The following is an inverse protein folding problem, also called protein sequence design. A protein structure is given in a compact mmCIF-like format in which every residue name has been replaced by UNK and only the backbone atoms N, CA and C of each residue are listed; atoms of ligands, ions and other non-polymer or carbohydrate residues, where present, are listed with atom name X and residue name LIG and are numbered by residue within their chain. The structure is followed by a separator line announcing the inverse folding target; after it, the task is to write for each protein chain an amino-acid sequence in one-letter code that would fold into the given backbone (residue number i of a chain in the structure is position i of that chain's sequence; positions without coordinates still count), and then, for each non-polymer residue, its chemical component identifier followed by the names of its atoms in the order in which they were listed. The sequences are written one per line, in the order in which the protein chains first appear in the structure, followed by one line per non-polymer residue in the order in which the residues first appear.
data_IF_475256733086
#
_entry.id   IF_475256733086
#
_cell.length_a   1.000
_cell.length_b   1.000
_cell.length_c   1.000
_cell.angle_alpha   90.00
_cell.angle_beta   90.00
_cell.angle_gamma   90.00
#
_symmetry.space_group_name_H-M   'P 1'
#
loop_
_entity.id
_entity.type
_entity.pdbx_description
1 polymer ?
#
# COMPACT_ATOMS: atom_id res chain seq x y z
N UNK A 1 -49.69 -6.54 -26.73
CA UNK A 1 -49.81 -7.90 -27.31
C UNK A 1 -48.99 -7.14 -28.90
N UNK A 2 -47.63 -7.87 -29.37
CA UNK A 2 -46.57 -7.23 -30.42
C UNK A 2 -45.37 -7.26 -29.39
N UNK A 3 -44.33 -7.96 -29.12
CA UNK A 3 -43.63 -8.55 -30.13
C UNK A 3 -42.30 -7.79 -30.91
N UNK A 4 -41.13 -8.19 -30.39
CA UNK A 4 -40.10 -7.39 -31.32
C UNK A 4 -38.55 -7.49 -30.69
N UNK A 5 -37.62 -8.30 -30.30
CA UNK A 5 -36.71 -8.70 -31.12
C UNK A 5 -35.98 -7.18 -31.91
N UNK A 6 -34.57 -7.51 -31.09
CA UNK A 6 -33.63 -7.97 -31.53
C UNK A 6 -31.78 -7.07 -30.57
N UNK A 7 -31.18 -7.88 -30.28
CA UNK A 7 -29.63 -7.18 -31.06
C UNK A 7 -28.83 -8.35 -30.56
N UNK A 8 -28.62 -9.29 -31.27
CA UNK A 8 -26.99 -9.05 -32.27
C UNK A 8 -26.34 -10.55 -31.16
N UNK A 9 -26.02 -11.72 -32.03
CA UNK A 9 -25.48 -12.64 -31.89
C UNK A 9 -24.33 -12.57 -32.56
N UNK A 10 -23.46 -12.48 -32.43
CA UNK A 10 -21.76 -12.31 -33.11
C UNK A 10 -20.76 -12.69 -32.58
N UNK A 11 -20.27 -13.98 -32.18
CA UNK A 11 -19.08 -14.64 -32.41
C UNK A 11 -19.10 -15.46 -32.81
N UNK A 12 -18.38 -15.63 -34.16
CA UNK A 12 -17.78 -16.85 -35.06
C UNK A 12 -16.17 -16.63 -34.64
N UNK A 13 -15.81 -17.80 -34.05
CA UNK A 13 -14.40 -18.43 -34.21
C UNK A 13 -14.35 -19.72 -34.13
N UNK A 14 -13.68 -20.26 -35.16
CA UNK A 14 -13.05 -21.39 -35.51
C UNK A 14 -12.52 -22.16 -34.94
N UNK A 15 -12.32 -23.51 -35.36
CA UNK A 15 -11.38 -24.35 -34.58
C UNK A 15 -11.31 -25.65 -34.46
N UNK A 16 -10.88 -26.55 -34.59
CA UNK A 16 -10.64 -28.30 -34.34
C UNK A 16 -11.80 -29.47 -33.68
N UNK A 17 -11.58 -29.83 -34.41
CA UNK A 17 -12.11 -31.37 -33.77
C UNK A 17 -10.98 -31.79 -33.71
N UNK A 18 -10.70 -32.79 -32.24
CA UNK A 18 -9.88 -33.69 -32.50
C UNK A 18 -10.84 -35.11 -31.65
N UNK A 19 -10.80 -36.07 -32.36
CA UNK A 19 -11.03 -37.46 -31.92
C UNK A 19 -10.24 -37.65 -31.09
N UNK A 20 -10.13 -38.38 -30.19
CA UNK A 20 -9.10 -38.87 -29.20
C UNK A 20 -9.85 -39.86 -28.32
N UNK A 21 -10.03 -41.22 -28.41
CA UNK A 21 -10.14 -42.10 -27.96
C UNK A 21 -9.37 -42.60 -26.93
N UNK A 22 -9.88 -42.55 -25.61
CA UNK A 22 -8.86 -43.10 -24.48
C UNK A 22 -8.53 -42.62 -23.12
N UNK A 23 -9.19 -42.80 -22.04
CA UNK A 23 -8.92 -42.70 -21.13
C UNK A 23 -9.86 -41.47 -20.00
N UNK A 24 -10.18 -41.71 -18.71
CA UNK A 24 -11.03 -40.76 -17.95
C UNK A 24 -10.42 -39.23 -17.50
N UNK A 25 -10.59 -38.41 -18.41
CA UNK A 25 -10.47 -36.95 -17.80
C UNK A 25 -11.65 -36.65 -17.57
N UNK A 26 -10.95 -36.37 -15.85
CA UNK A 26 -11.54 -34.81 -15.11
C UNK A 26 -12.99 -34.39 -15.27
N UNK A 27 -13.79 -34.47 -14.77
CA UNK A 27 -15.02 -33.58 -14.67
C UNK A 27 -14.70 -32.40 -15.18
N UNK A 28 -15.26 -32.06 -16.48
CA UNK A 28 -16.14 -30.46 -16.36
C UNK A 28 -16.73 -30.20 -15.69
N UNK A 29 -15.86 -29.25 -14.66
CA UNK A 29 -16.72 -28.28 -14.25
C UNK A 29 -17.28 -27.07 -15.27
N UNK A 30 -18.92 -27.47 -15.76
CA UNK A 30 -19.15 -26.55 -16.32
C UNK A 30 -18.75 -25.36 -15.74
N UNK A 31 -18.10 -24.22 -16.53
CA UNK A 31 -18.12 -22.80 -16.18
C UNK A 31 -19.51 -22.59 -16.51
N UNK A 32 -20.70 -22.81 -16.05
CA UNK A 32 -21.57 -22.04 -15.79
C UNK A 32 -21.52 -20.76 -15.63
N UNK A 33 -21.35 -20.16 -16.16
CA UNK A 33 -21.37 -18.49 -15.54
C UNK A 33 -23.20 -18.53 -15.65
N UNK A 34 -23.08 -18.83 -13.80
CA UNK A 34 -24.29 -18.74 -13.14
C UNK A 34 -24.80 -16.98 -13.22
N UNK A 35 -26.09 -16.77 -13.37
CA UNK A 35 -26.49 -15.23 -13.24
C UNK A 35 -26.03 -15.15 -12.44
N UNK A 36 -25.26 -14.16 -11.40
CA UNK A 36 -25.19 -13.94 -9.64
C UNK A 36 -26.21 -13.34 -9.43
N UNK A 37 -26.58 -13.78 -8.09
CA UNK A 37 -27.71 -13.11 -7.51
C UNK A 37 -27.55 -11.66 -7.11
N UNK A 38 -28.57 -10.93 -7.19
CA UNK A 38 -28.54 -9.91 -7.44
C UNK A 38 -27.96 -9.57 -5.74
N UNK A 39 -28.67 -9.99 -5.00
CA UNK A 39 -28.19 -9.76 -3.50
C UNK A 39 -26.47 -10.69 -3.21
N UNK A 40 -26.32 -11.22 -4.03
CA UNK A 40 -24.78 -11.46 -3.72
C UNK A 40 -23.74 -10.56 -4.32
N UNK A 41 -24.02 -10.08 -5.52
CA UNK A 41 -23.69 -9.07 -5.90
C UNK A 41 -23.28 -7.88 -5.35
N UNK A 42 -24.37 -7.49 -4.51
CA UNK A 42 -24.60 -6.10 -3.28
C UNK A 42 -23.64 -6.64 -2.40
N UNK A 43 -23.59 -7.72 -1.77
CA UNK A 43 -23.18 -8.42 -0.65
C UNK A 43 -21.01 -7.92 -1.13
N UNK A 44 -20.91 -8.64 -2.45
CA UNK A 44 -19.59 -8.50 -3.02
C UNK A 44 -19.44 -7.35 -3.03
N UNK A 45 -19.96 -6.13 -3.72
CA UNK A 45 -19.96 -4.68 -3.73
C UNK A 45 -19.10 -4.35 -2.36
N UNK A 46 -20.00 -5.08 -1.24
CA UNK A 46 -19.84 -4.01 0.25
C UNK A 46 -18.62 -4.76 0.67
N UNK A 47 -18.24 -5.55 0.40
CA UNK A 47 -16.79 -6.58 0.99
C UNK A 47 -15.99 -5.64 0.07
N UNK A 48 -16.14 -5.33 -1.07
CA UNK A 48 -14.77 -4.46 -2.18
C UNK A 48 -14.53 -3.26 -1.54
N UNK A 49 -15.84 -2.74 -0.96
CA UNK A 49 -15.29 -1.52 -0.80
C UNK A 49 -14.59 -1.13 0.50
N UNK A 50 -15.36 -2.07 1.80
CA UNK A 50 -14.45 -2.29 2.77
C UNK A 50 -13.35 -2.73 2.67
N UNK A 51 -12.75 -3.55 1.94
CA UNK A 51 -11.36 -3.79 1.04
C UNK A 51 -10.46 -2.94 0.73
N UNK A 52 -11.23 -1.80 -0.05
CA UNK A 52 -10.70 -1.06 -0.45
C UNK A 52 -10.36 0.39 0.95
N UNK A 53 -10.90 0.55 1.24
CA UNK A 53 -11.12 1.48 2.39
C UNK A 53 -9.87 0.95 3.51
N UNK A 54 -9.61 -0.31 3.76
CA UNK A 54 -8.26 -1.05 4.44
C UNK A 54 -7.29 -1.23 3.63
N UNK A 55 -7.04 -0.60 2.19
CA UNK A 55 -6.12 -0.77 1.62
C UNK A 55 -5.94 0.66 1.22
N UNK A 56 -6.54 1.98 1.34
CA UNK A 56 -6.11 3.33 0.98
C UNK A 56 -5.64 3.42 2.85
N UNK A 57 -6.14 2.99 3.53
CA UNK A 57 -5.66 3.35 5.13
C UNK A 57 -3.80 2.29 5.11
N UNK A 58 -4.30 1.44 4.65
CA UNK A 58 -2.07 0.44 4.39
C UNK A 58 -1.48 1.97 3.86
N UNK A 59 -1.99 2.31 2.27
CA UNK A 59 -1.09 2.95 1.51
C UNK A 59 -1.24 4.15 2.05
N UNK A 60 -2.11 4.43 2.58
CA UNK A 60 -1.32 6.23 3.67
C UNK A 60 -0.44 5.56 4.54
N UNK A 61 -0.52 4.48 5.53
CA UNK A 61 0.56 4.49 6.56
C UNK A 61 1.90 4.11 6.06
N UNK A 62 2.07 3.75 5.13
CA UNK A 62 2.83 3.17 3.95
C UNK A 62 3.59 4.72 3.73
N UNK A 63 2.89 5.39 2.93
CA UNK A 63 3.10 7.01 2.59
C UNK A 63 3.52 7.84 3.39
N UNK A 64 2.78 7.70 5.01
CA UNK A 64 3.44 8.69 6.55
C UNK A 64 4.81 7.74 6.88
N UNK A 65 4.85 6.27 6.77
CA UNK A 65 6.53 5.95 7.05
C UNK A 65 7.47 6.57 6.46
N UNK A 66 7.23 6.50 5.39
CA UNK A 66 8.00 6.77 3.89
C UNK A 66 8.35 8.59 4.37
N UNK A 67 7.35 9.57 4.71
CA UNK A 67 7.59 10.64 4.89
C UNK A 67 8.63 10.76 6.21
N UNK A 68 8.46 9.61 7.12
CA UNK A 68 9.28 9.79 8.33
C UNK A 68 10.36 9.57 8.22
N UNK A 69 10.56 8.28 7.23
CA UNK A 69 11.89 7.82 7.25
C UNK A 69 12.89 9.21 6.09
N UNK A 70 12.15 9.75 4.88
CA UNK A 70 13.17 10.36 4.07
C UNK A 70 13.61 11.35 4.77
N UNK A 71 15.16 11.16 4.54
CA UNK A 71 15.92 12.61 4.48
C UNK A 71 16.33 13.51 3.54
N UNK A 72 15.55 12.68 2.14
CA UNK A 72 16.16 13.93 0.77
C UNK A 72 14.80 14.41 0.35
N UNK A 73 15.15 15.44 -0.52
CA UNK A 73 13.94 16.03 -0.71
C UNK A 73 13.62 15.47 -2.15
N UNK A 74 14.11 14.45 -3.00
CA UNK A 74 13.50 13.10 -3.37
C UNK A 74 12.61 12.22 -3.10
N UNK A 75 13.52 11.74 -1.73
CA UNK A 75 12.36 10.94 -1.17
C UNK A 75 10.88 12.00 -0.19
N UNK A 76 11.10 12.68 -0.18
CA UNK A 76 10.07 13.78 1.05
C UNK A 76 8.81 13.81 -0.49
N UNK A 77 9.35 14.51 -1.90
CA UNK A 77 8.52 13.88 -3.04
C UNK A 77 7.59 12.88 -3.13
N UNK A 78 8.39 11.95 -3.02
CA UNK A 78 7.76 10.55 -3.47
C UNK A 78 6.87 10.45 -2.34
N UNK A 79 7.33 10.87 -0.91
CA UNK A 79 6.14 10.38 0.04
C UNK A 79 4.91 10.59 -0.20
N UNK A 80 4.87 12.58 -0.41
CA UNK A 80 3.86 13.12 -0.77
C UNK A 80 3.16 12.65 -2.02
N UNK A 81 3.60 12.32 -3.03
CA UNK A 81 3.03 11.87 -4.26
C UNK A 81 2.40 10.06 -3.72
N UNK A 82 2.80 9.77 -3.36
CA UNK A 82 2.06 8.38 -2.40
C UNK A 82 0.81 9.04 -1.22
N UNK A 83 1.12 9.87 -0.61
CA UNK A 83 0.02 10.43 -0.19
C UNK A 83 -0.84 11.08 -0.52
N UNK A 84 -0.42 11.68 -1.62
CA UNK A 84 -1.69 12.00 -2.34
C UNK A 84 -2.60 11.09 -3.29
N UNK A 85 -1.87 10.15 -3.45
CA UNK A 85 -2.29 8.89 -4.33
C UNK A 85 -3.14 8.38 -3.24
N UNK A 86 -2.76 8.04 -2.32
CA UNK A 86 -3.78 7.17 -0.96
C UNK A 86 -4.97 8.27 -0.81
N UNK A 87 -4.96 9.55 -0.95
CA UNK A 87 -6.11 10.18 -0.51
C UNK A 87 -7.13 10.66 -1.81
N UNK A 88 -6.77 10.24 -2.69
CA UNK A 88 -7.13 9.89 -4.33
C UNK A 88 -7.90 8.70 -4.48
N UNK A 89 -7.56 7.72 -3.53
CA UNK A 89 -8.02 6.62 -3.96
C UNK A 89 -9.12 6.67 -2.77
N UNK A 90 -9.18 6.97 -1.28
CA UNK A 90 -9.58 7.13 -0.13
C UNK A 90 -11.32 7.63 -0.74
N UNK A 91 -11.07 9.07 -1.47
CA UNK A 91 -11.93 9.78 -1.85
C UNK A 91 -12.42 9.13 -3.08
N UNK A 92 -12.03 8.72 -3.82
CA UNK A 92 -12.67 7.65 -4.99
C UNK A 92 -13.94 6.63 -4.08
N UNK A 93 -12.90 6.01 -3.47
CA UNK A 93 -13.97 4.50 -2.59
C UNK A 93 -14.83 5.57 -1.59
N UNK A 94 -15.42 6.50 -0.97
CA UNK A 94 -16.17 7.41 0.08
C UNK A 94 -17.03 7.77 -1.32
N UNK A 95 -16.92 8.18 -2.67
CA UNK A 95 -17.63 8.53 -3.52
C UNK A 95 -18.79 7.19 -3.63
N UNK A 96 -17.55 6.32 -4.35
CA UNK A 96 -18.76 4.89 -4.59
C UNK A 96 -19.26 3.86 -3.63
N UNK A 97 -18.74 4.70 -2.49
CA UNK A 97 -19.43 3.98 -1.18
C UNK A 97 -20.99 4.76 -1.27
N UNK A 98 -20.74 5.95 -1.02
CA UNK A 98 -21.93 7.11 -1.23
C UNK A 98 -22.77 6.64 -2.81
N UNK A 99 -22.66 6.43 -3.26
CA UNK A 99 -23.24 5.97 -4.86
C UNK A 99 -23.94 4.77 -4.33
N UNK A 100 -23.32 3.56 -3.54
CA UNK A 100 -23.41 2.60 -3.73
C UNK A 100 -24.82 2.50 -2.50
N UNK A 101 -24.56 3.42 -1.30
CA UNK A 101 -25.75 3.45 -0.45
C UNK A 101 -26.99 4.37 -0.68
N UNK A 102 -26.74 5.45 -1.71
CA UNK A 102 -27.93 6.21 -2.44
C UNK A 102 -28.92 5.63 -3.17
N UNK A 103 -28.32 3.94 -3.74
CA UNK A 103 -29.27 3.17 -4.21
C UNK A 103 -30.54 2.33 -3.38
N UNK A 104 -31.84 3.59 -4.08
CA UNK A 104 -33.06 3.13 -3.84
C UNK A 104 -33.23 1.75 -2.77
N UNK A 105 -33.73 1.91 -1.52
CA UNK A 105 -33.98 0.67 -0.20
C UNK A 105 -34.54 -0.44 -0.72
N UNK A 106 -35.05 -0.54 -1.86
CA UNK A 106 -35.62 -1.72 -2.79
C UNK A 106 -34.44 -3.04 -3.40
N UNK A 107 -33.22 -2.40 -3.04
CA UNK A 107 -31.80 -3.04 -4.27
C UNK A 107 -32.11 -4.47 -3.68
N UNK A 108 -32.28 -5.67 -3.66
CA UNK A 108 -32.03 -7.06 -3.70
C UNK A 108 -30.61 -6.97 -2.64
N UNK A 109 -30.99 -7.60 -1.72
CA UNK A 109 -29.77 -7.43 -0.76
C UNK A 109 -28.74 -6.60 0.02
N UNK A 110 -29.61 -5.23 0.17
CA UNK A 110 -29.30 -4.45 1.08
C UNK A 110 -29.67 -4.21 1.90
N UNK A 111 -28.95 -5.46 3.04
CA UNK A 111 -28.94 -5.49 4.48
C UNK A 111 -28.26 -4.74 5.38
N UNK A 112 -29.42 -4.37 6.61
CA UNK A 112 -28.35 -3.94 7.57
C UNK A 112 -26.71 -4.30 7.53
N UNK A 113 -26.53 -5.13 7.25
CA UNK A 113 -24.96 -5.46 7.99
C UNK A 113 -24.16 -4.87 6.60
N UNK A 114 -24.78 -5.45 4.90
CA UNK A 114 -24.15 -4.60 4.04
C UNK A 114 -24.04 -3.19 4.16
N UNK A 115 -24.84 -2.55 5.10
CA UNK A 115 -24.74 -1.10 5.46
C UNK A 115 -23.44 -1.05 6.12
N UNK A 116 -23.53 -1.44 7.18
CA UNK A 116 -22.33 -1.41 7.87
C UNK A 116 -21.34 -1.65 7.69
N UNK A 117 -20.64 -2.93 6.34
CA UNK A 117 -19.73 -3.01 5.99
C UNK A 117 -19.43 -1.93 5.34
N UNK A 118 -19.95 -1.60 4.47
CA UNK A 118 -19.76 -0.11 3.52
C UNK A 118 -19.40 1.13 5.06
N UNK A 119 -20.08 1.22 5.86
CA UNK A 119 -19.34 1.89 6.74
C UNK A 119 -18.27 1.88 7.13
N UNK A 120 -18.38 0.68 7.78
CA UNK A 120 -16.68 0.70 8.20
C UNK A 120 -15.53 1.20 6.92
N UNK A 121 -15.83 0.56 5.60
CA UNK A 121 -15.21 0.95 4.63
C UNK A 121 -15.06 2.89 4.61
N UNK A 122 -16.07 3.22 4.70
CA UNK A 122 -15.73 4.58 4.60
C UNK A 122 -15.01 5.38 5.58
N UNK A 123 -15.85 4.89 7.14
CA UNK A 123 -14.62 4.95 8.14
C UNK A 123 -13.00 4.91 8.05
N UNK A 124 -12.61 3.85 7.50
CA UNK A 124 -11.28 3.66 6.82
C UNK A 124 -10.79 4.75 6.23
N UNK A 125 -11.63 4.98 4.88
CA UNK A 125 -11.20 5.73 4.15
C UNK A 125 -10.88 6.96 4.89
N UNK A 126 -11.80 7.60 5.47
CA UNK A 126 -11.55 8.84 6.26
C UNK A 126 -10.14 9.03 7.03
N UNK A 127 -10.15 7.45 7.75
CA UNK A 127 -8.94 7.47 8.42
C UNK A 127 -7.52 7.65 7.46
N UNK A 128 -8.02 6.88 6.24
CA UNK A 128 -6.47 7.12 5.16
C UNK A 128 -6.23 8.71 4.97
N UNK A 129 -7.50 9.31 4.99
CA UNK A 129 -7.44 10.56 4.34
C UNK A 129 -6.52 11.87 5.14
N UNK A 130 -6.91 11.30 6.74
CA UNK A 130 -6.02 12.35 7.53
C UNK A 130 -4.68 11.60 7.96
N UNK A 131 -4.41 10.02 8.05
CA UNK A 131 -2.92 9.84 7.64
C UNK A 131 -2.45 10.55 6.50
N UNK A 132 -2.94 10.54 5.41
CA UNK A 132 -1.89 11.01 4.46
C UNK A 132 -1.72 12.57 4.34
N UNK A 133 -2.60 13.06 4.76
CA UNK A 133 -2.43 14.63 5.44
C UNK A 133 -1.40 14.69 6.23
N UNK A 134 -1.31 13.92 7.60
CA UNK A 134 -0.10 14.23 8.44
C UNK A 134 1.27 13.91 7.48
N UNK A 135 1.14 12.39 6.78
CA UNK A 135 2.43 12.52 5.75
C UNK A 135 2.51 13.48 5.41
N UNK A 136 2.05 13.93 4.21
CA UNK A 136 2.21 15.38 3.90
C UNK A 136 2.91 16.44 4.42
N UNK A 137 2.13 16.31 6.00
CA UNK A 137 2.91 17.94 6.73
C UNK A 137 4.32 17.27 7.48
N UNK A 138 4.07 16.14 7.26
CA UNK A 138 5.83 15.76 7.91
C UNK A 138 7.05 15.88 6.56
N UNK A 139 6.34 15.95 5.41
CA UNK A 139 7.56 15.40 4.11
C UNK A 139 7.22 16.56 3.70
N UNK A 140 6.80 17.90 3.71
CA UNK A 140 7.09 19.34 3.23
C UNK A 140 7.64 20.27 3.88
N UNK A 141 8.20 19.42 4.90
CA UNK A 141 9.46 20.88 5.60
C UNK A 141 10.82 20.01 5.08
N UNK A 142 10.91 19.33 4.51
CA UNK A 142 12.19 18.25 4.29
C UNK A 142 11.96 18.50 2.53
N UNK A 143 11.13 19.02 1.84
CA UNK A 143 11.66 19.39 0.37
C UNK A 143 12.54 21.13 0.54
N UNK A 144 12.62 21.40 1.83
CA UNK A 144 13.65 22.96 1.60
C UNK A 144 14.79 22.53 2.06
N UNK A 145 15.78 22.30 1.15
CA UNK A 145 17.44 22.10 1.65
C UNK A 145 17.48 23.72 2.06
N UNK A 146 18.01 23.78 3.53
CA UNK A 146 18.53 24.90 3.57
C UNK A 146 19.66 25.10 2.78
N UNK A 147 19.39 25.89 2.24
CA UNK A 147 20.70 26.89 1.46
C UNK A 147 21.60 27.54 2.57
N UNK A 148 22.68 26.81 3.29
CA UNK A 148 23.44 26.76 3.96
C UNK A 148 24.75 27.57 2.65
N UNK A 149 24.56 29.48 2.64
CA UNK A 149 25.49 29.99 1.93
C UNK A 149 26.54 29.44 1.95
N UNK A 150 27.65 29.12 1.37
CA UNK A 150 28.86 28.82 1.81
C UNK A 150 29.50 29.88 2.67
N UNK A 151 29.75 30.20 3.82
CA UNK A 151 30.57 30.77 4.44
C UNK A 151 32.15 30.72 3.93
N UNK A 152 31.99 32.31 3.05
CA UNK A 152 33.25 32.62 2.99
C UNK A 152 34.37 32.57 3.69
N UNK A 153 34.90 31.72 3.87
CA UNK A 153 36.03 31.07 4.89
C UNK A 153 37.03 32.38 3.65
N UNK A 154 37.79 33.17 4.54
CA UNK A 154 38.48 33.92 3.86
C UNK A 154 40.25 33.30 3.87
N UNK A 155 40.72 33.40 2.19
CA UNK A 155 41.87 32.79 2.47
C UNK A 155 43.31 33.14 2.92
N UNK A 156 43.41 32.28 3.86
CA UNK A 156 44.79 32.47 5.09
C UNK A 156 45.52 32.41 4.06
N UNK A 157 46.20 33.42 3.60
CA UNK A 157 47.73 33.55 3.09
C UNK A 157 48.86 32.95 4.01
N UNK A 158 48.99 32.12 3.74
CA UNK A 158 50.36 31.28 4.35
C UNK A 158 51.41 30.80 3.05
N UNK A 159 52.45 31.65 3.90
CA UNK A 159 53.85 32.09 2.86
C UNK A 159 54.53 31.01 2.48
N UNK A 160 55.63 31.11 1.97
CA UNK A 160 56.04 29.73 1.69
C UNK A 160 56.74 29.32 2.48
N UNK A 161 57.13 28.19 3.03
CA UNK A 161 58.50 27.24 3.91
C UNK A 161 59.05 26.35 3.01
N UNK A 162 59.99 26.25 2.51
CA UNK A 162 61.15 25.81 2.21
C UNK A 162 61.04 24.24 2.35
N UNK A 163 61.09 23.19 1.61
CA UNK A 163 61.58 21.74 1.39
C UNK A 163 63.03 21.37 2.12
N UNK A 164 63.25 20.46 2.86
CA UNK A 164 64.14 19.74 3.07
C UNK A 164 63.69 17.90 3.93
N UNK A 165 64.51 16.79 3.44
CA UNK A 165 63.70 15.69 3.48
C UNK A 165 63.85 14.76 4.10
N UNK A 166 63.00 14.02 3.57
CA UNK A 166 62.61 12.49 3.29
C UNK A 166 63.46 11.79 4.73
N UNK A 167 63.00 10.20 5.22
CA UNK A 167 63.14 9.44 5.89
C UNK A 167 61.92 8.39 6.59
N UNK A 168 61.93 7.59 5.75
CA UNK A 168 61.25 6.40 6.35
C UNK A 168 62.13 5.22 6.95
N UNK A 169 61.93 4.28 7.83
CA UNK A 169 60.85 3.01 7.48
C UNK A 169 59.74 2.16 8.37
N UNK A 170 58.94 1.77 7.61
CA UNK A 170 58.22 0.77 8.11
C UNK A 170 57.96 0.60 9.82
N UNK A 171 56.79 0.26 9.56
CA UNK A 171 55.97 -1.29 10.38
C UNK A 171 54.87 -1.34 10.55
N UNK A 172 54.02 -2.09 9.62
CA UNK A 172 52.89 -2.77 9.54
C UNK A 172 53.42 -4.32 10.78
N UNK A 173 52.40 -4.68 11.11
CA UNK A 173 50.37 -5.11 11.57
C UNK A 173 50.80 -5.37 12.52
N UNK A 174 49.31 -5.41 13.15
CA UNK A 174 48.17 -5.96 13.87
C UNK A 174 46.88 -5.16 14.01
N UNK A 175 45.88 -6.19 13.51
CA UNK A 175 45.13 -6.73 13.73
C UNK A 175 44.11 -6.22 14.66
N UNK A 176 42.52 -6.63 14.00
CA UNK A 176 41.60 -6.25 15.08
C UNK A 176 41.19 -6.77 16.36
N UNK A 177 40.35 -6.53 17.04
CA UNK A 177 39.16 -7.15 16.99
C UNK A 177 38.20 -6.32 17.29
N UNK A 178 37.32 -6.54 16.81
CA UNK A 178 35.19 -6.42 17.18
C UNK A 178 35.15 -6.28 18.40
N UNK A 179 34.85 -5.40 18.69
CA UNK A 179 33.61 -5.22 19.91
C UNK A 179 32.58 -5.63 19.40
N UNK A 180 32.11 -6.82 19.35
CA UNK A 180 31.07 -7.66 19.61
C UNK A 180 30.10 -7.07 20.96
N UNK A 181 29.26 -6.25 21.14
CA UNK A 181 28.23 -6.25 22.19
C UNK A 181 27.24 -6.65 22.28
N UNK A 182 27.65 -8.18 23.04
CA UNK A 182 26.49 -9.20 23.69
C UNK A 182 25.75 -8.90 24.53
N UNK A 183 24.33 -8.02 23.37
CA UNK A 183 23.07 -7.90 24.20
C UNK A 183 22.38 -9.32 24.24
N UNK A 184 22.79 -9.12 25.90
CA UNK A 184 21.62 -10.68 26.49
C UNK A 184 20.72 -10.70 26.23
N UNK A 185 19.88 -11.34 25.75
CA UNK A 185 18.33 -11.74 26.09
C UNK A 185 17.59 -11.10 27.54
N UNK A 186 16.98 -10.14 27.93
CA UNK A 186 16.81 -10.44 29.13
C UNK A 186 15.14 -11.10 28.67
N UNK A 187 15.41 -12.46 29.63
CA UNK A 187 14.08 -13.50 30.37
C UNK A 187 13.11 -13.12 30.01
N UNK A 188 12.83 -14.47 29.11
CA UNK A 188 11.45 -14.97 28.93
C UNK A 188 10.09 -14.47 30.21
N UNK A 189 9.42 -14.20 29.93
CA UNK A 189 8.01 -14.16 30.79
C UNK A 189 6.98 -14.72 30.08
N UNK A 190 7.66 -16.09 30.72
CA UNK A 190 6.55 -17.49 30.68
C UNK A 190 5.32 -16.91 31.58
N UNK A 191 4.00 -16.23 31.41
CA UNK A 191 2.39 -16.31 31.64
C UNK A 191 1.43 -16.94 31.11
N UNK A 192 1.47 -18.00 30.97
CA UNK A 192 0.08 -18.75 31.33
C UNK A 192 -1.06 -18.51 31.24
N UNK A 193 -1.71 -19.16 30.21
CA UNK A 193 -2.17 -20.27 30.40
C UNK A 193 -3.35 -20.42 31.54
N UNK A 194 -4.47 -19.87 31.09
CA UNK A 194 -6.01 -20.14 32.03
C UNK A 194 -7.11 -19.60 31.09
N UNK A 195 -7.67 -21.30 30.96
CA UNK A 195 -9.05 -21.31 30.01
C UNK A 195 -10.15 -21.00 31.13
N UNK A 196 -11.47 -20.88 30.78
CA UNK A 196 -12.44 -21.39 31.57
C UNK A 196 -13.11 -20.54 30.46
N UNK A 197 -14.42 -21.37 29.39
CA UNK A 197 -15.05 -22.04 29.93
C UNK A 197 -16.78 -21.36 30.98
N UNK A 198 -17.28 -20.33 30.05
CA UNK A 198 -18.81 -20.15 30.73
C UNK A 198 -19.17 -20.26 29.79
#
# INVERSE_FOLDING_TARGET
MKIGKRFVASVLLAGAVLTATGAPAVALTEQATTASDPAQETARTARKLNAAGQQAKADARVAKQKAEDATTPEQAKAAIEAANKAKADAQKMLDDAQVFLDQPGSVPGMTHDVRILVGQGMAQAGDAQAIADEAVDIATPKLVVPTTAPVTSSPVTSAPATSAPATAPTTKPATAPEQQVKVKPVGGVATGGGGTQH
#
